data_IF_120072750671
#
_entry.id   IF_120072750671
#
_cell.length_a   1.000
_cell.length_b   1.000
_cell.length_c   1.000
_cell.angle_alpha   90.00
_cell.angle_beta   90.00
_cell.angle_gamma   90.00
#
_symmetry.space_group_name_H-M   'P 1'
#
loop_
_entity.id
_entity.type
_entity.pdbx_description
1 polymer ?
#
# COMPACT_ATOMS: atom_id res chain seq x y z
N UNK A 1 9.93 5.69 10.18
CA UNK A 1 10.26 4.96 9.73
C UNK A 1 11.25 4.88 8.93
N UNK A 2 11.88 5.97 7.82
CA UNK A 2 12.76 5.97 7.14
C UNK A 2 13.87 6.90 7.66
N UNK A 3 13.56 7.77 8.65
CA UNK A 3 14.71 8.29 9.40
C UNK A 3 15.80 7.23 10.12
N UNK A 4 14.68 6.13 10.63
CA UNK A 4 15.55 5.11 11.12
C UNK A 4 16.68 4.20 10.33
N UNK A 5 16.17 4.00 9.06
CA UNK A 5 16.69 3.42 8.17
C UNK A 5 17.90 3.96 7.36
N UNK A 6 17.76 5.55 7.18
CA UNK A 6 18.58 6.40 6.98
C UNK A 6 19.67 6.83 7.44
N UNK A 7 19.46 7.14 8.69
CA UNK A 7 20.23 6.36 9.88
C UNK A 7 21.11 5.59 10.20
N UNK A 8 21.02 3.80 9.71
CA UNK A 8 21.53 3.15 9.74
C UNK A 8 21.17 1.74 10.84
N UNK A 9 19.91 2.60 11.60
CA UNK A 9 19.29 1.20 12.36
C UNK A 9 18.77 0.01 12.23
N UNK A 10 18.62 -0.12 10.98
CA UNK A 10 18.31 -1.42 9.99
C UNK A 10 17.62 -1.30 8.53
N UNK A 11 17.06 -1.68 8.62
CA UNK A 11 16.16 -2.42 7.37
C UNK A 11 14.53 -2.89 7.73
N UNK A 12 13.50 -1.98 6.46
CA UNK A 12 12.35 -1.99 6.62
C UNK A 12 11.37 -2.09 5.34
N UNK A 13 10.51 -2.74 5.73
CA UNK A 13 9.40 -3.46 4.04
C UNK A 13 8.51 -2.10 3.37
N UNK A 14 8.40 -1.69 2.34
CA UNK A 14 7.55 -0.99 1.86
C UNK A 14 6.68 -1.65 0.71
N UNK A 15 5.53 -0.72 0.45
CA UNK A 15 4.81 -1.37 -0.82
C UNK A 15 5.79 -0.75 -2.05
N UNK A 16 5.83 -0.78 -2.99
CA UNK A 16 6.21 -0.85 -4.03
C UNK A 16 5.77 0.89 -4.79
N UNK A 17 4.89 0.82 -4.75
CA UNK A 17 3.67 2.04 -5.01
C UNK A 17 4.32 3.36 -4.17
N UNK A 18 4.63 2.98 -2.76
CA UNK A 18 4.86 3.97 -1.89
C UNK A 18 6.59 4.32 -2.03
N UNK A 19 7.33 3.51 -2.23
CA UNK A 19 8.37 3.42 -2.90
C UNK A 19 9.02 4.31 -3.99
N UNK A 20 8.20 4.85 -5.06
CA UNK A 20 8.04 5.24 -6.20
C UNK A 20 7.75 6.36 -6.06
N UNK A 21 7.31 7.25 -4.99
CA UNK A 21 6.71 8.76 -4.45
C UNK A 21 8.00 9.11 -3.40
N UNK A 22 9.72 8.43 -2.90
CA UNK A 22 9.77 9.04 -2.42
C UNK A 22 11.37 9.23 -2.50
N UNK A 23 11.64 10.69 -1.80
CA UNK A 23 12.81 11.25 -2.57
C UNK A 23 13.68 11.49 -1.37
N UNK A 24 14.60 9.90 -1.43
CA UNK A 24 15.36 9.82 -0.08
C UNK A 24 16.91 9.06 -0.59
N UNK A 25 17.61 9.49 -1.43
CA UNK A 25 19.07 9.66 -1.59
C UNK A 25 19.85 8.42 -0.89
N UNK A 26 19.56 8.94 0.79
CA UNK A 26 20.41 8.00 2.02
C UNK A 26 19.35 6.41 1.54
N UNK A 27 18.90 6.25 1.31
CA UNK A 27 18.02 5.12 1.26
C UNK A 27 18.63 3.93 0.06
N UNK A 28 18.74 2.87 0.06
CA UNK A 28 18.41 1.68 -1.01
C UNK A 28 17.72 0.88 -0.74
N UNK A 29 16.78 1.08 -2.24
CA UNK A 29 15.73 -0.15 -2.31
C UNK A 29 16.33 -1.40 -2.86
N UNK A 30 15.66 -2.30 -2.36
CA UNK A 30 15.65 -3.59 -2.90
C UNK A 30 14.93 -4.62 -2.63
N UNK A 31 14.11 -5.16 -4.20
CA UNK A 31 13.18 -6.02 -4.40
C UNK A 31 13.09 -7.28 -3.17
N UNK A 32 12.28 -7.82 -2.93
CA UNK A 32 11.91 -8.83 -2.38
C UNK A 32 12.54 -10.08 -3.48
N UNK A 33 13.14 -11.38 -2.88
CA UNK A 33 13.62 -12.36 -3.68
C UNK A 33 12.49 -12.82 -3.97
N UNK A 34 13.03 -13.81 -5.34
CA UNK A 34 11.73 -14.63 -5.77
C UNK A 34 10.16 -13.91 -6.24
N UNK A 35 9.08 -14.16 -5.71
CA UNK A 35 7.59 -13.52 -5.64
C UNK A 35 7.61 -12.69 -4.52
N UNK A 36 7.51 -11.26 -4.86
CA UNK A 36 6.61 -10.57 -3.50
C UNK A 36 5.75 -10.67 -3.15
N UNK A 37 5.13 -11.23 -1.81
CA UNK A 37 4.25 -11.14 -1.16
C UNK A 37 3.00 -10.37 -1.81
N UNK A 38 1.95 -10.65 -2.05
CA UNK A 38 0.36 -10.20 -2.26
C UNK A 38 0.12 -9.30 -1.47
N UNK A 39 0.08 -8.21 -1.31
CA UNK A 39 -0.80 -7.29 0.10
C UNK A 39 -1.92 -7.34 -1.25
N UNK A 40 -3.23 -7.28 0.32
CA UNK A 40 -4.51 -7.40 0.24
C UNK A 40 -5.00 -6.85 1.14
N UNK A 41 -5.30 -5.19 0.42
CA UNK A 41 -5.84 -4.13 1.36
C UNK A 41 -7.53 -4.32 1.00
N UNK A 42 -7.72 -4.80 2.39
CA UNK A 42 -9.35 -4.75 2.61
C UNK A 42 -10.07 -3.53 3.15
N UNK A 43 -11.17 -3.45 2.89
CA UNK A 43 -11.94 -2.54 2.99
C UNK A 43 -13.41 -3.33 4.27
N UNK A 44 -13.24 -2.50 5.37
CA UNK A 44 -13.58 -3.23 6.74
C UNK A 44 -15.05 -2.32 6.79
N UNK A 45 -15.97 -2.96 6.91
CA UNK A 45 -17.38 -2.21 7.31
C UNK A 45 -18.01 -3.07 8.48
N UNK A 46 -18.58 -2.77 9.17
CA UNK A 46 -19.86 -3.02 10.12
C UNK A 46 -20.70 -3.81 8.85
N UNK A 47 -21.28 -4.90 9.05
CA UNK A 47 -22.18 -5.89 8.36
C UNK A 47 -23.72 -5.47 8.53
N UNK A 48 -23.61 -3.95 8.13
CA UNK A 48 -25.05 -3.11 8.30
C UNK A 48 -25.62 -2.89 6.57
N UNK A 49 -26.48 -2.43 6.54
CA UNK A 49 -26.67 -1.80 5.41
C UNK A 49 -25.97 -0.68 5.11
N UNK A 50 -24.98 -0.07 4.13
CA UNK A 50 -24.60 1.10 3.93
C UNK A 50 -25.22 2.37 3.88
N UNK A 51 -25.22 3.52 4.55
CA UNK A 51 -26.13 4.51 4.32
C UNK A 51 -25.30 5.50 2.72
N UNK A 52 -26.49 5.89 2.43
CA UNK A 52 -25.92 6.54 1.16
C UNK A 52 -24.30 6.90 1.13
N UNK A 53 -24.11 8.29 1.80
CA UNK A 53 -22.69 8.55 1.85
C UNK A 53 -21.54 7.47 1.77
N UNK A 54 -21.40 6.60 2.19
CA UNK A 54 -20.93 5.38 2.24
C UNK A 54 -20.74 4.90 0.92
N UNK A 55 -22.26 4.39 0.34
CA UNK A 55 -22.04 3.69 -1.25
C UNK A 55 -21.41 4.56 -1.72
N UNK A 56 -21.57 5.76 -2.07
CA UNK A 56 -20.91 7.28 -3.04
C UNK A 56 -19.38 6.82 -2.32
N UNK A 57 -18.80 6.87 -1.32
CA UNK A 57 -17.84 6.75 -1.15
C UNK A 57 -16.50 5.43 -1.49
N UNK A 58 -17.83 4.03 -1.09
CA UNK A 58 -17.32 3.00 -1.79
C UNK A 58 -16.95 2.62 -3.39
N UNK A 59 -17.71 3.49 -4.04
CA UNK A 59 -18.20 2.68 -5.51
C UNK A 59 -16.85 3.12 -6.21
N UNK A 60 -15.58 4.48 -6.17
CA UNK A 60 -14.86 4.29 -6.81
C UNK A 60 -13.50 3.52 -6.35
N UNK A 61 -13.70 3.14 -5.31
CA UNK A 61 -12.48 1.91 -4.82
C UNK A 61 -12.83 0.62 -5.67
N UNK A 62 -14.03 0.31 -5.80
CA UNK A 62 -14.88 -0.98 -6.38
C UNK A 62 -14.46 -0.94 -7.83
N UNK A 63 -13.86 0.25 -8.13
CA UNK A 63 -13.72 0.75 -10.16
C UNK A 63 -11.92 0.43 -9.93
N UNK A 64 -11.47 1.03 -9.20
CA UNK A 64 -9.29 0.49 -9.14
C UNK A 64 -9.34 -0.64 -8.48
N UNK A 65 -9.59 -1.30 -7.75
CA UNK A 65 -9.13 -2.70 -7.38
C UNK A 65 -9.17 -3.79 -8.67
N UNK A 66 -9.89 -3.47 -9.79
CA UNK A 66 -10.32 -4.41 -10.50
C UNK A 66 -8.88 -4.38 -11.87
N UNK A 67 -8.12 -3.21 -11.79
CA UNK A 67 -7.34 -3.08 -12.41
C UNK A 67 -5.57 -3.54 -12.33
N UNK A 68 -5.36 -3.83 -11.02
CA UNK A 68 -4.21 -4.44 -11.04
C UNK A 68 -3.35 -5.63 -10.72
N UNK A 69 -4.24 -6.85 -11.46
CA UNK A 69 -3.57 -8.40 -12.12
C UNK A 69 -3.42 -8.18 -13.45
N UNK A 70 -2.80 -7.23 -14.31
CA UNK A 70 -1.62 -8.17 -15.11
C UNK A 70 -0.46 -7.96 -15.25
#
# INVERSE_FOLDING_TARGET
MLTLVGAGDGIGFAIGSQVQTWERPDIVIRPLADLAPTLTTYLLRRQSVPSEPMKRFIQPMKNGAASSGD
#
